data_IF_624148129053
#
_entry.id   IF_624148129053
#
_cell.length_a   1.000
_cell.length_b   1.000
_cell.length_c   1.000
_cell.angle_alpha   90.00
_cell.angle_beta   90.00
_cell.angle_gamma   90.00
#
_symmetry.space_group_name_H-M   'P 1'
#
loop_
_entity.id
_entity.type
_entity.pdbx_description
1 polymer ?
#
# COMPACT_ATOMS: atom_id res chain seq x y z
N UNK A 1 -16.81 -18.55 28.68
CA UNK A 1 -16.61 -16.92 28.80
C UNK A 1 -16.09 -16.95 27.11
N UNK A 2 -16.03 -15.48 27.00
CA UNK A 2 -14.77 -15.39 25.53
C UNK A 2 -13.54 -15.42 26.51
N UNK A 3 -12.69 -15.91 25.14
CA UNK A 3 -10.77 -16.12 25.73
C UNK A 3 -10.24 -14.69 24.94
N UNK A 4 -10.44 -13.75 25.62
CA UNK A 4 -9.65 -12.86 25.08
C UNK A 4 -7.96 -12.66 25.41
N UNK A 5 -7.25 -13.89 25.76
CA UNK A 5 -5.52 -14.19 25.72
C UNK A 5 -6.02 -14.81 23.54
N UNK A 6 -6.36 -15.59 24.05
CA UNK A 6 -6.43 -16.47 22.56
C UNK A 6 -6.91 -15.19 21.79
N UNK A 7 -7.86 -14.58 21.35
CA UNK A 7 -8.57 -13.79 20.38
C UNK A 7 -7.46 -12.43 20.16
N UNK A 8 -6.15 -11.77 21.56
CA UNK A 8 -5.69 -11.14 21.55
C UNK A 8 -4.40 -11.55 20.15
N UNK A 9 -4.06 -12.72 20.52
CA UNK A 9 -2.63 -13.47 19.84
C UNK A 9 -3.45 -13.35 18.34
N UNK A 10 -4.73 -13.71 18.01
CA UNK A 10 -5.13 -13.95 16.42
C UNK A 10 -5.43 -12.89 15.93
N UNK A 11 -5.83 -11.93 16.45
CA UNK A 11 -6.46 -10.67 15.70
C UNK A 11 -5.52 -9.50 16.39
N UNK A 12 -4.16 -9.23 16.01
CA UNK A 12 -3.20 -8.03 16.14
C UNK A 12 -3.80 -6.61 15.80
N UNK A 13 -3.44 -5.59 16.44
CA UNK A 13 -4.13 -4.04 16.11
C UNK A 13 -3.80 -3.67 15.11
N UNK A 14 -5.04 -3.25 14.08
CA UNK A 14 -4.56 -2.73 12.98
C UNK A 14 -5.16 -0.88 12.60
N UNK A 15 -4.43 -0.34 12.09
CA UNK A 15 -4.22 0.99 12.05
C UNK A 15 -4.69 1.43 10.30
N UNK A 16 -4.91 0.63 9.58
CA UNK A 16 -5.39 0.91 8.32
C UNK A 16 -4.39 0.85 7.26
N UNK A 17 -3.02 0.42 7.69
CA UNK A 17 -2.32 -0.47 6.54
C UNK A 17 -2.71 -1.71 5.94
N UNK A 18 -3.08 -0.92 4.20
CA UNK A 18 -3.15 -2.08 3.28
C UNK A 18 -2.58 -3.25 3.11
N UNK A 19 -0.99 -3.28 3.41
CA UNK A 19 -0.53 -4.53 3.34
C UNK A 19 -0.81 -5.46 4.40
N UNK A 20 -0.76 -5.28 5.13
CA UNK A 20 -1.79 -6.21 6.14
C UNK A 20 -3.43 -5.72 6.77
N UNK A 21 -4.10 -6.00 5.63
CA UNK A 21 -5.63 -5.41 5.91
C UNK A 21 -5.94 -7.09 5.49
N UNK A 22 -5.35 -7.71 4.36
CA UNK A 22 -5.99 -9.42 4.48
C UNK A 22 -5.41 -10.39 5.11
N UNK A 23 -4.24 -9.84 6.23
CA UNK A 23 -3.87 -10.99 7.17
C UNK A 23 -4.85 -10.33 8.35
N UNK A 24 -5.50 -9.31 8.44
CA UNK A 24 -6.19 -8.47 9.55
C UNK A 24 -7.74 -9.36 9.59
N UNK A 25 -8.27 -9.18 7.88
CA UNK A 25 -9.66 -9.85 7.57
C UNK A 25 -9.73 -11.29 7.81
N UNK A 26 -8.75 -12.10 7.59
CA UNK A 26 -8.54 -13.99 7.69
C UNK A 26 -8.61 -13.71 9.16
N UNK A 27 -7.33 -13.02 9.99
CA UNK A 27 -7.69 -13.34 11.56
C UNK A 27 -9.00 -13.05 11.99
N UNK A 28 -10.06 -11.70 11.73
CA UNK A 28 -11.19 -11.88 12.03
C UNK A 28 -12.75 -12.92 11.55
N UNK A 29 -12.58 -13.17 10.38
CA UNK A 29 -12.67 -14.73 9.89
C UNK A 29 -12.35 -15.95 10.95
N UNK A 30 -11.75 -15.93 11.16
CA UNK A 30 -11.03 -17.44 11.76
C UNK A 30 -11.69 -16.99 13.40
N UNK A 31 -11.44 -16.03 13.95
CA UNK A 31 -12.44 -15.54 14.96
C UNK A 31 -14.15 -15.53 14.64
N UNK A 32 -14.29 -15.31 14.00
CA UNK A 32 -16.03 -15.67 13.69
C UNK A 32 -16.71 -16.84 14.00
N UNK A 33 -15.41 -17.60 13.13
CA UNK A 33 -15.56 -19.44 12.64
C UNK A 33 -15.60 -20.00 14.08
N UNK A 34 -14.54 -19.57 14.54
CA UNK A 34 -14.38 -20.35 16.69
C UNK A 34 -15.11 -19.63 17.64
N UNK A 35 -15.99 -18.20 17.19
CA UNK A 35 -16.67 -17.91 18.18
C UNK A 35 -17.91 -18.53 18.13
N UNK A 36 -18.46 -19.19 19.43
CA UNK A 36 -19.87 -18.96 19.48
C UNK A 36 -21.00 -18.12 19.31
N UNK A 37 -22.21 -18.42 18.84
CA UNK A 37 -23.43 -17.02 18.73
C UNK A 37 -23.36 -16.64 20.07
N UNK A 38 -23.60 -16.94 21.28
CA UNK A 38 -23.73 -16.53 22.19
C UNK A 38 -22.82 -15.35 22.79
N UNK A 39 -21.59 -15.23 22.08
CA UNK A 39 -20.48 -14.50 22.39
C UNK A 39 -20.27 -13.71 21.50
N UNK A 40 -20.96 -14.01 20.36
CA UNK A 40 -20.39 -12.66 19.31
C UNK A 40 -20.23 -11.01 19.24
N UNK A 41 -21.16 -10.95 20.44
CA UNK A 41 -21.13 -9.70 21.33
C UNK A 41 -19.67 -8.88 21.67
N UNK A 42 -19.11 -10.04 22.03
CA UNK A 42 -18.10 -9.82 23.21
C UNK A 42 -16.90 -9.92 21.59
N UNK A 43 -17.01 -10.36 20.54
CA UNK A 43 -16.17 -10.47 19.62
C UNK A 43 -16.02 -8.80 18.69
N UNK A 44 -17.40 -8.89 17.90
CA UNK A 44 -17.28 -7.06 17.78
C UNK A 44 -16.62 -6.60 18.99
N UNK A 45 -17.33 -6.61 19.59
CA UNK A 45 -16.73 -5.15 20.77
C UNK A 45 -15.19 -5.10 20.85
N UNK A 46 -14.72 -6.89 20.70
CA UNK A 46 -13.12 -6.79 20.68
C UNK A 46 -11.80 -6.65 19.61
N UNK A 47 -12.70 -7.16 18.41
CA UNK A 47 -12.31 -6.50 17.03
C UNK A 47 -12.85 -5.29 17.20
N UNK A 48 -13.09 -4.48 17.37
CA UNK A 48 -13.40 -2.87 17.50
C UNK A 48 -12.75 -2.03 17.95
N UNK A 49 -12.20 -3.04 19.34
CA UNK A 49 -10.88 -2.47 20.24
C UNK A 49 -9.35 -2.25 19.43
N UNK A 50 -9.22 -3.53 18.90
CA UNK A 50 -8.30 -3.64 17.40
C UNK A 50 -7.41 -2.80 16.73
N UNK A 51 -8.99 -1.91 16.19
CA UNK A 51 -8.84 -1.14 15.57
C UNK A 51 -8.29 0.25 16.13
N UNK A 52 -6.95 1.22 15.25
CA UNK A 52 -6.77 2.00 16.36
C UNK A 52 -6.62 3.11 15.11
N UNK A 53 -5.81 4.14 15.52
CA UNK A 53 -5.63 5.26 14.28
C UNK A 53 -6.54 5.73 13.31
N UNK A 54 -6.36 5.51 12.16
CA UNK A 54 -7.39 5.65 10.98
C UNK A 54 -8.42 4.52 10.81
N UNK A 55 -8.01 3.42 10.76
CA UNK A 55 -8.82 2.00 10.53
C UNK A 55 -9.96 2.08 11.65
N UNK A 56 -9.89 2.88 13.06
CA UNK A 56 -11.26 3.18 14.24
C UNK A 56 -11.84 4.45 13.21
N UNK A 57 -11.51 5.09 12.50
CA UNK A 57 -11.82 6.46 12.46
C UNK A 57 -13.03 6.49 10.82
N UNK A 58 -14.14 7.29 11.49
CA UNK A 58 -15.30 6.89 10.82
C UNK A 58 -16.29 5.68 11.48
N UNK A 59 -16.00 4.36 11.57
CA UNK A 59 -16.36 3.63 11.95
C UNK A 59 -17.45 3.75 13.06
N UNK A 60 -18.38 3.72 12.49
CA UNK A 60 -20.27 3.86 13.74
C UNK A 60 -19.90 3.99 14.85
N UNK A 61 -20.52 3.86 16.16
CA UNK A 61 -20.84 3.93 17.40
C UNK A 61 -21.20 2.44 17.61
N UNK A 62 -22.36 2.37 16.98
CA UNK A 62 -23.01 0.85 16.67
C UNK A 62 -22.75 0.13 15.27
N UNK A 63 -21.77 -1.20 15.88
CA UNK A 63 -21.63 -1.94 14.59
C UNK A 63 -22.23 -3.44 14.91
N UNK A 64 -22.97 -3.88 14.12
CA UNK A 64 -23.57 -4.66 14.59
C UNK A 64 -23.21 -6.64 14.13
N UNK A 65 -21.98 -6.65 13.47
CA UNK A 65 -21.88 -7.81 13.03
C UNK A 65 -20.34 -7.82 12.71
N UNK A 66 -19.67 -8.72 12.06
CA UNK A 66 -17.86 -8.83 12.48
C UNK A 66 -17.93 -8.51 10.82
N UNK A 67 -18.46 -8.56 9.75
CA UNK A 67 -19.03 -8.29 8.29
C UNK A 67 -19.17 -6.92 8.46
N UNK A 68 -19.72 -6.10 8.93
CA UNK A 68 -19.55 -4.68 8.52
C UNK A 68 -18.42 -4.07 9.04
N UNK A 69 -17.82 -4.47 10.44
CA UNK A 69 -15.84 -4.68 10.24
C UNK A 69 -15.41 -4.29 9.55
N UNK A 70 -15.18 -5.70 8.51
CA UNK A 70 -14.49 -6.23 7.74
C UNK A 70 -15.18 -4.87 6.43
N UNK A 71 -16.38 -4.54 6.52
CA UNK A 71 -16.46 -4.07 5.09
C UNK A 71 -16.01 -2.61 5.25
N UNK A 72 -16.18 -1.78 6.48
CA UNK A 72 -15.18 -0.88 6.79
C UNK A 72 -14.06 -0.53 6.43
N UNK A 73 -13.05 -1.50 6.66
CA UNK A 73 -11.76 -1.28 7.20
C UNK A 73 -11.39 -1.62 5.53
N UNK A 74 -11.66 -1.97 4.62
CA UNK A 74 -11.65 -2.26 3.24
C UNK A 74 -12.12 -1.16 2.41
N UNK A 75 -13.32 -0.68 2.97
CA UNK A 75 -13.82 0.58 2.07
C UNK A 75 -12.87 1.72 2.94
N UNK A 76 -12.24 1.94 3.74
CA UNK A 76 -11.25 2.88 4.14
C UNK A 76 -10.15 2.64 3.46
N UNK A 77 -9.64 1.58 3.08
CA UNK A 77 -8.24 1.05 2.31
C UNK A 77 -8.24 1.42 0.94
N UNK A 78 -9.43 1.28 0.48
CA UNK A 78 -9.54 1.45 -1.34
C UNK A 78 -9.43 2.77 -1.29
N UNK A 79 -10.48 3.56 -0.30
CA UNK A 79 -10.13 5.22 -0.21
C UNK A 79 -8.73 5.58 -0.44
N UNK A 80 -7.41 5.21 -0.37
CA UNK A 80 -6.08 5.59 -0.37
C UNK A 80 -5.48 5.13 -1.66
N UNK A 81 -5.48 6.08 -2.51
CA UNK A 81 -4.35 5.97 -3.62
C UNK A 81 -5.34 5.41 -4.39
N UNK A 82 -5.38 6.08 -5.72
CA UNK A 82 -5.95 5.41 -7.40
C UNK A 82 -4.50 5.50 -7.85
N UNK A 83 -4.27 4.65 -9.05
CA UNK A 83 -3.29 4.35 -9.86
C UNK A 83 -3.21 5.53 -10.58
N UNK A 84 -4.45 6.51 -10.94
CA UNK A 84 -4.48 7.66 -11.39
C UNK A 84 -3.65 8.86 -10.10
N UNK A 85 -3.79 9.32 -8.99
CA UNK A 85 -3.18 10.11 -8.25
C UNK A 85 -1.52 9.47 -7.69
N UNK A 86 -1.03 8.19 -7.98
CA UNK A 86 0.35 8.24 -7.85
C UNK A 86 0.80 8.22 -9.39
N UNK A 87 -0.17 7.99 -10.37
CA UNK A 87 0.71 8.14 -11.76
C UNK A 87 0.95 9.79 -11.59
N UNK A 88 -0.35 11.08 -11.01
CA UNK A 88 -0.02 12.35 -11.01
C UNK A 88 1.46 12.76 -10.10
N UNK A 89 0.94 12.03 -8.76
CA UNK A 89 2.10 11.92 -8.24
C UNK A 89 3.30 11.46 -8.66
N UNK A 90 3.97 10.25 -9.58
CA UNK A 90 5.41 10.35 -10.03
C UNK A 90 5.45 11.60 -11.09
N UNK A 91 4.65 11.69 -12.16
CA UNK A 91 4.49 12.82 -13.15
C UNK A 91 4.85 14.36 -12.73
N UNK A 92 5.00 14.50 -11.21
CA UNK A 92 5.17 16.04 -10.68
C UNK A 92 6.50 15.72 -9.47
N UNK A 93 6.94 14.52 -9.51
CA UNK A 93 7.95 14.68 -8.87
C UNK A 93 9.15 15.03 -9.64
N UNK A 94 9.72 15.71 -9.16
CA UNK A 94 11.28 16.15 -9.90
C UNK A 94 12.50 16.50 -8.76
N UNK A 95 13.21 16.69 -9.27
CA UNK A 95 15.04 16.93 -8.39
C UNK A 95 14.48 18.27 -7.60
N UNK A 96 14.00 19.07 -8.02
CA UNK A 96 14.47 20.24 -7.92
C UNK A 96 14.70 20.55 -6.68
N UNK A 97 16.06 21.13 -6.36
CA UNK A 97 17.06 20.96 -4.78
C UNK A 97 17.62 19.73 -4.16
N UNK A 98 16.82 18.47 -4.30
CA UNK A 98 17.12 17.42 -3.97
C UNK A 98 18.60 16.92 -4.38
N UNK A 99 19.23 16.05 -3.57
CA UNK A 99 20.03 15.29 -4.19
C UNK A 99 19.75 14.32 -5.80
N UNK A 100 20.30 13.85 -6.19
CA UNK A 100 19.73 12.80 -7.46
C UNK A 100 19.36 11.38 -6.87
N UNK A 101 20.22 11.20 -5.53
CA UNK A 101 19.78 9.81 -5.05
C UNK A 101 18.42 10.34 -4.15
N UNK A 102 18.41 10.79 -3.87
CA UNK A 102 16.99 11.29 -2.66
C UNK A 102 16.00 11.33 -3.59
N UNK A 103 15.94 11.63 -4.84
CA UNK A 103 14.86 12.02 -5.84
C UNK A 103 14.63 10.56 -6.19
N UNK A 104 15.89 9.95 -6.92
CA UNK A 104 15.70 8.23 -7.24
C UNK A 104 14.77 7.24 -6.08
N UNK A 105 15.87 7.42 -5.02
CA UNK A 105 14.50 6.79 -4.09
C UNK A 105 12.78 7.09 -3.91
N UNK A 106 12.62 8.70 -3.76
CA UNK A 106 11.52 8.71 -3.94
C UNK A 106 10.57 7.92 -4.98
N UNK A 107 11.43 8.13 -6.29
CA UNK A 107 10.56 7.87 -7.39
C UNK A 107 10.40 6.39 -6.99
N UNK A 108 11.35 5.53 -6.64
CA UNK A 108 11.19 4.10 -6.57
C UNK A 108 10.34 3.53 -5.34
N UNK A 109 10.03 4.60 -4.37
CA UNK A 109 9.14 4.27 -3.08
C UNK A 109 7.48 4.25 -3.99
N UNK A 110 7.30 5.33 -4.91
CA UNK A 110 6.17 5.72 -5.32
C UNK A 110 5.98 4.62 -6.52
N UNK A 111 7.43 4.18 -7.45
CA UNK A 111 6.41 2.95 -8.21
C UNK A 111 6.15 1.91 -7.55
N UNK A 112 6.63 1.16 -6.08
CA UNK A 112 6.26 0.18 -6.10
C UNK A 112 4.59 0.54 -5.25
N UNK A 113 4.58 1.85 -4.64
CA UNK A 113 3.50 1.92 -4.21
C UNK A 113 2.07 1.68 -5.65
N UNK A 114 2.47 1.99 -6.40
CA UNK A 114 1.84 1.66 -7.55
C UNK A 114 1.74 0.32 -7.91
N UNK A 115 2.64 -0.13 -8.19
CA UNK A 115 2.52 -1.76 -8.60
C UNK A 115 1.79 -2.57 -7.07
N UNK A 116 1.98 -1.96 -6.18
CA UNK A 116 1.09 -2.75 -5.44
C UNK A 116 -0.40 -2.34 -5.67
N UNK A 117 -0.79 -1.00 -6.02
CA UNK A 117 -1.82 -1.02 -6.18
C UNK A 117 -2.62 -1.44 -7.43
N UNK A 118 -1.65 -1.75 -8.55
CA UNK A 118 -2.15 -2.69 -9.73
C UNK A 118 -2.66 -3.87 -9.31
N UNK A 119 -1.64 -4.50 -8.59
CA UNK A 119 -1.83 -6.16 -7.83
C UNK A 119 -2.84 -5.94 -7.20
N UNK A 120 -3.25 -4.89 -6.93
CA UNK A 120 -4.92 -4.94 -5.58
C UNK A 120 -6.14 -4.67 -6.45
N UNK A 121 -5.90 -4.74 -7.86
CA UNK A 121 -6.65 -4.00 -9.00
C UNK A 121 -6.88 -5.72 -10.16
N UNK A 122 -6.31 -6.77 -9.71
CA UNK A 122 -6.33 -7.69 -10.20
C UNK A 122 -5.41 -7.93 -11.59
N UNK A 123 -4.27 -6.82 -11.87
CA UNK A 123 -3.73 -7.22 -12.77
C UNK A 123 -2.76 -8.33 -12.39
N UNK A 124 -2.13 -9.03 -13.50
CA UNK A 124 -1.15 -9.95 -12.79
C UNK A 124 0.22 -9.32 -12.79
N UNK A 125 1.03 -10.17 -11.51
CA UNK A 125 1.98 -9.67 -11.25
C UNK A 125 3.38 -9.31 -12.26
N UNK A 126 3.21 -9.65 -13.19
CA UNK A 126 4.19 -9.66 -14.46
C UNK A 126 3.90 -7.89 -15.13
N UNK A 127 2.40 -7.94 -15.17
CA UNK A 127 1.97 -6.94 -15.80
C UNK A 127 1.89 -5.26 -15.43
N UNK A 128 1.63 -5.86 -13.56
CA UNK A 128 1.72 -4.65 -12.61
C UNK A 128 3.18 -4.04 -12.27
N UNK A 129 4.16 -5.17 -12.49
CA UNK A 129 5.41 -4.59 -12.41
C UNK A 129 6.03 -3.68 -13.75
N UNK A 130 5.72 -4.38 -15.07
CA UNK A 130 5.78 -3.71 -16.06
C UNK A 130 5.20 -2.18 -16.25
N UNK A 131 4.03 -2.04 -16.18
CA UNK A 131 3.32 -0.58 -16.18
C UNK A 131 3.63 -0.18 -14.93
N UNK A 132 4.26 -0.48 -14.04
CA UNK A 132 4.22 0.70 -13.06
C UNK A 132 6.40 0.77 -12.79
N UNK A 133 7.04 0.06 -13.55
CA UNK A 133 8.44 0.31 -13.90
C UNK A 133 8.16 1.39 -15.18
N UNK A 134 7.72 1.09 -16.07
CA UNK A 134 7.32 1.74 -17.00
C UNK A 134 7.24 3.36 -16.33
N UNK A 135 6.30 3.48 -15.61
CA UNK A 135 6.03 5.04 -15.21
C UNK A 135 6.75 5.39 -14.65
N UNK A 136 7.64 4.24 -13.47
CA UNK A 136 8.79 5.02 -12.88
C UNK A 136 10.09 5.35 -13.73
N UNK A 137 10.21 4.86 -14.61
CA UNK A 137 11.50 5.21 -15.85
C UNK A 137 10.92 6.73 -16.19
N UNK A 138 9.40 6.64 -16.58
CA UNK A 138 9.39 8.11 -17.38
C UNK A 138 9.66 9.07 -16.64
N UNK A 139 9.20 9.04 -15.10
CA UNK A 139 9.41 9.96 -13.95
C UNK A 139 10.47 10.26 -13.91
N UNK A 140 11.58 9.11 -14.13
CA UNK A 140 13.36 9.53 -13.53
C UNK A 140 13.45 10.34 -15.10
N UNK A 141 13.42 9.95 -15.88
CA UNK A 141 13.45 10.62 -17.44
C UNK A 141 12.71 11.97 -17.46
N UNK A 142 11.78 12.75 -16.79
CA UNK A 142 11.12 13.89 -17.12
C UNK A 142 11.35 14.60 -15.73
N UNK A 143 12.01 14.05 -14.51
CA UNK A 143 12.28 14.86 -13.65
C UNK A 143 13.04 15.36 -13.13
N UNK A 144 14.01 15.07 -13.75
CA UNK A 144 15.32 15.46 -13.80
C UNK A 144 15.92 16.48 -15.08
N UNK A 145 16.91 17.00 -14.17
CA UNK A 145 17.76 17.94 -15.55
C UNK A 145 18.85 17.77 -16.74
N UNK A 146 19.47 16.40 -15.56
CA UNK A 146 20.62 15.90 -16.08
C UNK A 146 20.07 15.24 -17.50
N UNK A 147 21.16 15.56 -18.39
CA UNK A 147 21.00 15.12 -20.15
C UNK A 147 21.09 13.84 -20.43
N UNK A 148 22.19 13.57 -18.90
CA UNK A 148 22.67 11.77 -19.54
C UNK A 148 22.08 10.95 -18.66
N UNK A 149 21.31 11.26 -17.66
CA UNK A 149 20.53 10.36 -16.95
C UNK A 149 18.93 10.22 -18.02
N UNK A 150 18.58 11.44 -18.60
CA UNK A 150 17.57 11.82 -19.88
C UNK A 150 17.98 10.51 -20.86
N UNK A 151 19.01 10.34 -20.91
CA UNK A 151 19.38 9.48 -22.26
C UNK A 151 19.62 8.27 -22.02
N UNK A 152 20.00 7.80 -20.88
CA UNK A 152 19.90 6.36 -20.13
C UNK A 152 18.58 5.63 -19.71
N UNK A 153 17.21 6.62 -19.31
CA UNK A 153 15.96 6.14 -19.40
C UNK A 153 15.67 5.96 -20.40
N UNK A 154 16.47 5.71 -21.48
CA UNK A 154 15.54 5.62 -23.15
C UNK A 154 16.15 3.88 -23.25
N UNK A 155 16.25 3.23 -22.70
CA UNK A 155 16.51 1.57 -22.21
C UNK A 155 15.80 1.20 -21.58
N UNK A 156 15.93 -0.15 -21.89
CA UNK A 156 14.54 -1.13 -20.94
C UNK A 156 15.13 -1.17 -20.05
N UNK A 157 14.36 -1.69 -18.51
CA UNK A 157 14.47 -2.31 -16.94
C UNK A 157 13.75 -3.17 -17.12
N UNK A 158 13.87 -3.97 -16.40
CA UNK A 158 13.31 -5.06 -15.67
C UNK A 158 12.61 -4.40 -14.38
N UNK A 159 13.45 -3.74 -13.78
CA UNK A 159 12.59 -3.40 -12.75
C UNK A 159 13.25 -1.85 -11.94
N UNK A 160 12.37 -0.74 -11.55
CA UNK A 160 12.71 0.40 -11.14
C UNK A 160 14.10 0.84 -10.38
N UNK A 161 14.89 -0.48 -9.55
CA UNK A 161 16.20 -0.55 -8.89
C UNK A 161 17.29 0.03 -10.11
N UNK A 162 17.34 -1.01 -11.12
CA UNK A 162 18.24 -1.16 -12.28
C UNK A 162 18.12 0.42 -12.95
N UNK A 163 16.97 0.93 -12.94
CA UNK A 163 16.53 2.30 -13.41
C UNK A 163 16.75 3.47 -12.79
N UNK A 164 17.03 3.11 -11.46
CA UNK A 164 17.51 4.37 -10.27
C UNK A 164 18.79 4.13 -10.51
N UNK A 165 19.74 3.01 -10.27
CA UNK A 165 21.29 2.77 -9.83
C UNK A 165 21.51 3.39 -11.68
N UNK A 166 21.17 3.30 -12.69
CA UNK A 166 21.37 3.70 -14.04
C UNK A 166 21.53 5.08 -13.93
N UNK A 167 20.56 5.43 -13.49
CA UNK A 167 20.28 7.38 -13.50
C UNK A 167 21.17 7.84 -12.34
N UNK A 168 21.47 7.38 -11.12
CA UNK A 168 22.72 7.55 -10.30
C UNK A 168 24.52 7.19 -10.82
N UNK A 169 24.26 6.34 -11.37
CA UNK A 169 25.74 6.50 -12.02
C UNK A 169 26.13 7.49 -13.27
N UNK A 170 25.23 7.71 -14.17
CA UNK A 170 25.37 8.56 -15.58
C UNK A 170 24.78 9.92 -14.77
N UNK A 171 24.58 10.32 -13.64
CA UNK A 171 24.31 12.37 -12.84
C UNK A 171 25.12 12.40 -12.18
N UNK A 172 26.14 11.08 -11.56
CA UNK A 172 27.61 11.38 -10.77
C UNK A 172 28.82 11.89 -11.76
N UNK A 173 28.81 11.65 -13.01
CA UNK A 173 29.76 12.57 -14.57
C UNK A 173 29.68 13.94 -14.08
#
# INVERSE_FOLDING_TARGET
>A
MFDFTAAASLVQPFDGNVECLQSFIDSVWLLDEITPDSQRFMAIKFVKSRLIGLARSGLSSYVSSLEEIIHHVEEMCKKRETPDYILAKLNNTTQNGSSLVEFCEKVVQLTHKLEFIYLCHEDTRDDALEMATAAGVNALRNGTEIWEVKQSMNFTFETIEEAALEAIRNGSV
#
